data_IF_479934810224
#
_entry.id   IF_479934810224
#
_cell.length_a   1.000
_cell.length_b   1.000
_cell.length_c   1.000
_cell.angle_alpha   90.00
_cell.angle_beta   90.00
_cell.angle_gamma   90.00
#
_symmetry.space_group_name_H-M   'P 1'
#
loop_
_entity.id
_entity.type
_entity.pdbx_description
1 polymer ?
#
# COMPACT_ATOMS: atom_id res chain seq x y z
N UNK A 1 -12.85 -8.43 -21.67
CA UNK A 1 -11.35 -8.41 -20.90
C UNK A 1 -11.00 -7.25 -20.38
N UNK A 2 -11.02 -6.25 -19.67
CA UNK A 2 -10.66 -4.95 -19.19
C UNK A 2 -9.51 -5.27 -18.35
N UNK A 3 -8.17 -5.06 -18.82
CA UNK A 3 -6.95 -5.33 -17.40
C UNK A 3 -6.42 -4.28 -16.99
N UNK A 4 -6.23 -3.67 -15.72
CA UNK A 4 -5.32 -2.61 -15.29
C UNK A 4 -3.71 -3.15 -15.02
N UNK A 5 -3.06 -2.28 -15.76
CA UNK A 5 -1.90 -2.70 -15.39
C UNK A 5 -1.06 -1.73 -14.51
N UNK A 6 -1.86 -0.81 -13.91
CA UNK A 6 -1.48 0.34 -12.90
C UNK A 6 -1.83 0.17 -11.54
N UNK A 7 -1.76 -1.22 -10.73
CA UNK A 7 -2.89 -1.16 -9.83
C UNK A 7 -1.74 -1.07 -8.49
N UNK A 8 -1.62 -0.86 -7.44
CA UNK A 8 -1.08 -1.41 -6.44
C UNK A 8 -1.42 -1.93 -4.72
N UNK A 9 -0.38 -2.67 -4.52
CA UNK A 9 -0.58 -3.31 -3.13
C UNK A 9 0.12 -3.55 -2.35
N UNK A 10 -0.04 -3.29 -0.71
CA UNK A 10 0.90 -3.79 -0.14
C UNK A 10 0.30 -4.90 0.94
N UNK A 11 1.85 -5.62 1.41
CA UNK A 11 1.58 -6.62 2.38
C UNK A 11 1.30 -6.13 3.67
N UNK A 12 0.35 -6.68 4.26
CA UNK A 12 0.43 -6.42 5.99
C UNK A 12 1.37 -6.47 6.61
N UNK A 13 2.29 -7.37 6.12
CA UNK A 13 3.60 -7.30 6.84
C UNK A 13 4.52 -6.23 6.36
N UNK A 14 4.52 -5.91 5.66
CA UNK A 14 5.27 -4.25 5.25
C UNK A 14 5.41 -3.14 6.50
N UNK A 15 3.48 -2.58 6.78
CA UNK A 15 3.35 -2.16 7.59
C UNK A 15 3.42 -2.28 8.72
N UNK A 16 3.58 -4.05 9.26
CA UNK A 16 4.17 -3.91 10.71
C UNK A 16 5.21 -4.19 10.56
N UNK A 17 6.24 -4.59 9.67
CA UNK A 17 7.69 -4.02 9.92
C UNK A 17 8.12 -2.83 10.14
N UNK A 18 7.47 -2.01 9.29
CA UNK A 18 7.35 -0.46 8.92
C UNK A 18 7.10 0.03 10.73
N UNK A 19 6.03 -0.59 11.80
CA UNK A 19 6.10 -0.47 12.78
C UNK A 19 7.12 -0.78 13.55
N UNK A 20 8.00 -1.10 13.66
CA UNK A 20 8.46 -2.16 14.67
C UNK A 20 9.78 -1.51 14.75
N UNK A 21 10.36 -0.53 13.64
CA UNK A 21 11.81 0.37 13.59
C UNK A 21 11.47 1.42 13.08
N UNK A 22 11.48 2.17 13.81
CA UNK A 22 11.63 4.00 12.77
C UNK A 22 12.64 3.86 12.17
N UNK A 23 12.12 4.11 10.60
CA UNK A 23 12.88 4.58 9.70
C UNK A 23 12.54 6.11 8.72
N UNK A 24 13.09 6.35 7.86
CA UNK A 24 12.63 7.15 7.30
C UNK A 24 11.17 7.06 6.61
N UNK A 25 10.64 6.32 6.48
CA UNK A 25 9.42 5.86 6.22
C UNK A 25 8.44 5.21 7.75
N UNK A 26 7.27 6.03 8.15
CA UNK A 26 6.46 5.84 9.48
C UNK A 26 4.71 5.77 8.77
N UNK A 27 4.88 4.57 9.84
CA UNK A 27 3.41 4.20 9.87
C UNK A 27 2.35 4.76 10.86
N UNK A 28 1.13 4.91 10.31
CA UNK A 28 0.19 5.55 11.30
C UNK A 28 -1.35 4.78 10.99
N UNK A 29 -2.12 4.72 11.70
CA UNK A 29 -3.36 4.34 11.59
C UNK A 29 -4.15 5.97 11.83
N UNK A 30 -4.92 6.25 11.27
CA UNK A 30 -6.62 7.24 10.76
C UNK A 30 -7.32 6.99 11.42
N UNK A 31 -8.31 8.07 11.64
CA UNK A 31 -9.81 7.55 12.23
C UNK A 31 -10.62 6.67 11.92
N UNK A 32 -10.71 6.25 10.80
CA UNK A 32 -11.14 5.30 9.93
C UNK A 32 -10.32 3.75 10.25
N UNK A 33 -9.03 3.33 11.12
CA UNK A 33 -8.72 2.69 11.32
C UNK A 33 -7.53 2.11 10.07
N UNK A 34 -7.77 2.57 8.79
CA UNK A 34 -6.75 2.84 7.72
C UNK A 34 -5.43 3.13 7.89
N UNK A 35 -4.40 2.39 7.29
CA UNK A 35 -3.16 3.10 7.35
C UNK A 35 -2.67 4.06 6.77
N UNK A 36 -2.14 4.72 7.42
CA UNK A 36 -1.14 6.13 6.48
C UNK A 36 0.50 6.04 6.66
N UNK A 37 0.70 5.78 5.52
CA UNK A 37 2.42 6.11 5.60
C UNK A 37 2.87 7.14 5.06
N UNK A 38 3.65 7.37 6.21
CA UNK A 38 4.85 8.95 6.02
C UNK A 38 5.79 8.77 5.48
N UNK A 39 6.24 9.49 4.63
CA UNK A 39 7.76 9.07 4.45
C UNK A 39 8.09 10.60 3.59
N UNK A 40 9.84 11.13 3.42
CA UNK A 40 10.38 11.88 3.47
C UNK A 40 9.38 13.31 2.55
N UNK A 41 8.80 13.86 3.77
CA UNK A 41 7.76 15.14 3.25
C UNK A 41 6.38 14.97 2.35
N UNK A 42 5.45 13.80 2.17
CA UNK A 42 4.22 13.01 1.98
C UNK A 42 4.21 11.99 2.71
N UNK A 43 3.06 11.57 1.95
CA UNK A 43 2.13 10.26 3.02
C UNK A 43 1.17 9.93 2.02
N UNK A 44 0.50 8.54 2.39
CA UNK A 44 -0.33 7.78 1.19
C UNK A 44 -0.89 7.01 2.70
N UNK A 45 -2.32 7.35 2.36
CA UNK A 45 -3.82 6.73 2.78
C UNK A 45 -3.81 5.52 2.32
N UNK A 46 -3.92 4.23 3.16
CA UNK A 46 -3.86 3.45 2.08
C UNK A 46 -5.84 2.74 1.99
N UNK A 47 -5.85 2.80 0.71
CA UNK A 47 -7.39 2.32 0.04
C UNK A 47 -7.19 0.74 1.03
N UNK A 48 -8.80 0.45 1.05
CA UNK A 48 -9.17 -0.89 1.58
C UNK A 48 -8.18 -2.12 0.54
N UNK A 49 -8.89 -1.90 -0.91
CA UNK A 49 -8.24 -2.78 -2.08
C UNK A 49 -6.91 -2.60 -1.83
N UNK A 50 -6.19 -1.62 -1.55
CA UNK A 50 -4.41 -1.99 -1.62
C UNK A 50 -3.71 -2.88 -0.41
N UNK A 51 -4.80 -3.29 0.48
CA UNK A 51 -4.27 -4.49 1.55
C UNK A 51 -5.51 -5.47 1.84
N UNK A 52 -6.66 -5.81 1.16
CA UNK A 52 -7.01 -6.59 1.32
C UNK A 52 -7.93 -6.96 -0.36
N UNK A 53 -7.53 -8.68 -0.87
CA UNK A 53 -7.97 -9.10 -1.93
C UNK A 53 -9.45 -8.84 -2.04
N UNK A 54 -10.42 -9.34 -1.10
CA UNK A 54 -11.83 -9.02 -1.04
C UNK A 54 -11.96 -7.75 -1.65
N UNK A 55 -11.47 -6.57 -0.66
CA UNK A 55 -11.69 -5.09 -1.08
C UNK A 55 -11.36 -4.63 -2.75
N UNK A 56 -9.94 -5.52 -2.72
CA UNK A 56 -9.82 -5.34 -4.33
C UNK A 56 -10.60 -6.02 -5.24
N UNK A 57 -11.50 -6.52 -4.92
CA UNK A 57 -12.64 -7.74 -6.06
C UNK A 57 -13.63 -6.95 -6.09
N UNK A 58 -14.27 -6.31 -4.76
CA UNK A 58 -15.41 -5.55 -4.87
C UNK A 58 -15.18 -4.10 -5.78
N UNK A 59 -13.94 -3.39 -5.47
CA UNK A 59 -13.38 -2.25 -6.54
C UNK A 59 -13.35 -2.44 -8.00
N UNK A 60 -12.82 -3.55 -8.08
CA UNK A 60 -12.74 -3.88 -9.58
C UNK A 60 -13.91 -4.36 -10.07
N UNK A 61 -14.84 -5.20 -9.34
CA UNK A 61 -16.30 -5.26 -10.05
C UNK A 61 -16.95 -3.89 -10.09
N UNK A 62 -16.95 -3.10 -9.25
CA UNK A 62 -17.42 -1.85 -9.58
C UNK A 62 -16.86 -0.85 -10.99
N UNK A 63 -15.77 -1.20 -11.00
CA UNK A 63 -15.31 -0.48 -12.21
C UNK A 63 -15.33 -1.64 -13.23
N UNK A 64 -15.79 -2.91 -13.29
CA UNK A 64 -15.49 -3.19 -14.07
C UNK A 64 -14.28 -3.63 -15.01
N UNK A 65 -13.34 -4.11 -14.03
CA UNK A 65 -12.13 -4.60 -14.36
C UNK A 65 -11.63 -5.80 -14.33
N UNK A 66 -11.45 -6.70 -15.30
CA UNK A 66 -11.47 -8.12 -15.30
C UNK A 66 -9.90 -8.74 -14.70
N UNK A 67 -9.44 -8.04 -15.38
CA UNK A 67 -7.85 -8.60 -14.53
C UNK A 67 -6.79 -6.93 -14.26
N UNK A 68 -6.08 -7.45 -13.18
CA UNK A 68 -5.55 -6.38 -12.04
C UNK A 68 -4.24 -7.02 -12.15
N UNK A 69 -2.90 -6.49 -12.77
CA UNK A 69 -1.81 -6.86 -12.43
C UNK A 69 -0.93 -5.76 -11.29
N UNK A 70 -0.71 -6.41 -10.04
CA UNK A 70 -0.46 -5.76 -9.21
C UNK A 70 0.89 -5.55 -8.98
N UNK A 71 1.25 -4.41 -8.66
CA UNK A 71 2.69 -4.09 -7.88
C UNK A 71 2.67 -3.31 -6.91
N UNK A 72 4.11 -3.29 -5.92
CA UNK A 72 4.33 -2.56 -4.63
C UNK A 72 4.54 -1.11 -5.07
N UNK A 73 4.01 -0.35 -3.93
CA UNK A 73 4.59 1.17 -4.50
C UNK A 73 4.77 2.41 -3.19
N UNK A 74 4.97 3.35 -3.64
CA UNK A 74 5.81 4.13 -2.24
C UNK A 74 5.30 3.95 -1.16
N UNK A 75 6.15 3.86 0.10
CA UNK A 75 7.21 4.12 -0.06
C UNK A 75 8.37 3.04 -0.59
N UNK A 76 7.96 2.29 -0.94
CA UNK A 76 8.89 0.95 -1.58
C UNK A 76 9.87 0.59 -0.32
N UNK A 77 11.46 0.16 -0.95
CA UNK A 77 12.33 0.00 0.45
C UNK A 77 13.02 1.24 -0.11
N UNK A 78 12.52 1.53 -1.25
CA UNK A 78 14.21 2.69 -1.92
C UNK A 78 14.39 4.00 -0.84
N UNK A 79 13.22 4.14 0.07
CA UNK A 79 13.53 5.53 0.62
C UNK A 79 14.08 5.05 1.98
N UNK A 80 14.34 3.76 2.62
CA UNK A 80 15.10 3.72 3.85
C UNK A 80 16.94 3.41 3.19
N UNK A 81 17.42 3.57 4.63
CA UNK A 81 19.05 3.80 4.33
C UNK A 81 19.42 1.99 3.84
N UNK A 82 20.67 1.50 3.01
CA UNK A 82 20.74 0.31 1.96
C UNK A 82 20.42 -0.61 2.82
N UNK A 83 20.88 -0.61 4.21
CA UNK A 83 20.85 -1.43 5.66
C UNK A 83 19.53 -2.39 6.08
N UNK A 84 18.44 -1.51 5.46
CA UNK A 84 17.41 -1.86 5.74
C UNK A 84 16.43 -1.92 4.61
N UNK A 85 16.97 -1.55 3.71
CA UNK A 85 16.37 -1.39 2.32
C UNK A 85 16.55 -2.65 0.95
#
# INVERSE_FOLDING_TARGET
>A
MRTDFHAHFYPELYFKNLAREAGIARVARNELGRWVVHHAGDYNTVADGQTSVEGRFRDMDAAGVDLAVLSFTTPGVHVEAPARG
#
